data_IF_604286363317
#
_entry.id   IF_604286363317
#
_cell.length_a   1.000
_cell.length_b   1.000
_cell.length_c   1.000
_cell.angle_alpha   90.00
_cell.angle_beta   90.00
_cell.angle_gamma   90.00
#
_symmetry.space_group_name_H-M   'P 1'
#
loop_
_entity.id
_entity.type
_entity.pdbx_description
1 polymer ?
#
# COMPACT_ATOMS: atom_id res chain seq x y z
N UNK A 1 -11.89 14.85 6.94
CA UNK A 1 -11.88 13.30 7.05
C UNK A 1 -10.03 13.73 7.82
N UNK A 2 -10.24 12.31 8.78
CA UNK A 2 -8.88 11.99 9.57
C UNK A 2 -8.57 10.92 9.90
N UNK A 3 -7.17 10.59 9.55
CA UNK A 3 -6.91 9.43 9.74
C UNK A 3 -6.64 8.80 11.21
N UNK A 4 -6.83 7.42 11.17
CA UNK A 4 -6.71 7.11 12.68
C UNK A 4 -5.41 5.93 12.47
N UNK A 5 -5.26 4.99 11.16
CA UNK A 5 -4.04 4.08 11.18
C UNK A 5 -4.00 3.77 9.94
N UNK A 6 -3.07 3.54 9.58
CA UNK A 6 -2.40 2.95 8.30
C UNK A 6 -1.53 1.83 8.33
N UNK A 7 -2.27 0.57 7.52
CA UNK A 7 -1.64 -1.02 8.20
C UNK A 7 -1.32 -1.31 6.48
N UNK A 8 0.09 -2.32 6.33
CA UNK A 8 0.24 -2.30 5.16
C UNK A 8 1.12 -3.88 5.18
N UNK A 9 1.33 -4.52 4.66
CA UNK A 9 1.98 -5.54 4.44
C UNK A 9 2.39 -6.09 2.83
N UNK A 10 4.00 -6.22 2.49
CA UNK A 10 4.61 -6.51 1.87
C UNK A 10 4.17 -5.49 0.32
N UNK A 11 4.24 -4.30 0.81
CA UNK A 11 4.03 -3.45 -0.55
C UNK A 11 5.85 -3.09 -0.47
N UNK A 12 6.26 -3.01 -2.18
CA UNK A 12 7.39 -2.19 -2.33
C UNK A 12 8.86 -3.03 -1.72
N UNK A 13 9.13 -2.13 -0.83
CA UNK A 13 10.52 -1.47 0.35
C UNK A 13 10.20 -2.18 1.66
N UNK A 14 9.01 -2.29 1.93
CA UNK A 14 8.13 -3.07 3.22
C UNK A 14 7.71 -4.13 3.13
N UNK A 15 8.68 -5.07 4.01
CA UNK A 15 8.75 -6.34 4.12
C UNK A 15 8.01 -6.58 5.53
N UNK A 16 6.67 -7.89 5.39
CA UNK A 16 6.30 -8.15 6.94
C UNK A 16 4.66 -7.24 6.90
N UNK A 17 4.06 -7.37 7.69
CA UNK A 17 2.81 -6.17 8.44
C UNK A 17 3.59 -5.16 8.94
N UNK A 18 3.14 -4.19 8.79
CA UNK A 18 3.73 -3.22 9.34
C UNK A 18 2.66 -2.34 9.87
N UNK A 19 2.03 -1.19 10.98
CA UNK A 19 0.84 -0.53 11.64
C UNK A 19 1.74 0.42 12.11
N UNK A 20 0.81 1.86 11.39
CA UNK A 20 1.31 2.62 12.32
C UNK A 20 -0.29 3.51 12.46
N UNK A 21 -0.16 3.59 14.38
CA UNK A 21 -1.72 3.97 14.33
C UNK A 21 -1.41 5.33 15.32
N UNK A 22 -2.17 6.25 14.71
CA UNK A 22 -1.96 7.53 15.14
C UNK A 22 -3.06 8.07 16.64
N UNK A 23 -4.09 7.37 16.98
CA UNK A 23 -4.81 6.77 18.09
C UNK A 23 -3.73 6.73 19.55
N UNK A 24 -2.46 6.04 19.09
CA UNK A 24 -2.07 5.76 20.03
C UNK A 24 -1.27 6.79 20.92
N UNK A 25 -0.20 6.75 21.66
CA UNK A 25 1.24 7.74 22.08
C UNK A 25 2.65 7.14 21.20
N UNK A 26 3.54 7.80 20.64
CA UNK A 26 3.67 9.44 21.04
C UNK A 26 2.91 10.26 19.88
N UNK A 27 1.76 9.32 18.87
CA UNK A 27 1.54 10.05 18.09
C UNK A 27 0.24 10.63 17.91
N UNK A 28 -0.63 10.27 18.75
CA UNK A 28 -2.05 10.69 19.53
C UNK A 28 -1.58 12.34 19.97
N UNK A 29 -0.75 12.27 20.92
CA UNK A 29 -0.79 13.90 20.60
C UNK A 29 0.64 14.82 20.34
N UNK A 30 1.43 14.33 19.71
CA UNK A 30 2.21 15.34 18.78
C UNK A 30 1.49 16.32 18.19
N UNK A 31 0.31 16.17 17.23
CA UNK A 31 -0.18 16.89 16.10
C UNK A 31 0.56 17.36 15.24
N UNK A 32 2.16 17.47 15.37
CA UNK A 32 2.81 16.98 14.27
C UNK A 32 4.03 16.46 14.13
N UNK A 33 4.25 15.37 13.36
CA UNK A 33 5.11 14.61 12.95
C UNK A 33 6.33 13.94 11.77
N UNK A 34 7.38 13.99 11.93
CA UNK A 34 7.82 13.48 10.69
C UNK A 34 8.15 12.34 10.09
N UNK A 35 8.50 11.95 8.98
CA UNK A 35 8.54 10.44 8.79
C UNK A 35 10.18 10.92 7.80
N UNK A 36 11.04 10.40 8.57
CA UNK A 36 12.81 10.10 8.14
C UNK A 36 13.20 8.81 7.87
N UNK A 37 14.09 8.86 7.30
CA UNK A 37 15.07 7.61 7.52
C UNK A 37 16.00 7.81 5.89
N UNK A 38 16.78 7.07 5.32
CA UNK A 38 17.60 7.08 4.26
C UNK A 38 17.02 6.67 3.09
N UNK A 39 16.87 6.84 1.75
CA UNK A 39 16.34 6.95 0.41
C UNK A 39 16.57 5.07 0.27
N UNK A 40 15.25 4.92 -0.11
CA UNK A 40 14.65 3.24 -0.12
C UNK A 40 13.97 2.99 1.11
N UNK A 41 14.07 3.69 1.92
CA UNK A 41 13.95 3.20 3.65
C UNK A 41 12.30 2.71 3.34
N UNK A 42 11.85 3.39 2.33
CA UNK A 42 10.14 3.07 2.30
C UNK A 42 9.08 3.98 3.01
N UNK A 43 9.58 5.40 2.72
CA UNK A 43 9.06 6.87 3.02
C UNK A 43 7.73 6.86 2.45
N UNK A 44 8.10 6.99 1.00
CA UNK A 44 7.02 6.89 0.21
C UNK A 44 6.19 5.87 0.22
N UNK A 45 6.63 4.79 0.18
CA UNK A 45 5.60 2.98 0.37
C UNK A 45 4.82 3.48 1.40
N UNK A 46 4.99 4.00 2.20
CA UNK A 46 4.03 4.53 3.30
C UNK A 46 2.75 5.17 2.63
N UNK A 47 3.30 6.28 2.50
CA UNK A 47 2.14 7.31 1.25
C UNK A 47 1.61 6.45 0.65
N UNK A 48 2.31 5.61 -0.62
CA UNK A 48 1.41 5.16 -1.41
C UNK A 48 0.91 3.99 -0.65
N UNK A 49 0.68 3.55 0.09
CA UNK A 49 -0.10 2.73 0.71
C UNK A 49 -1.92 3.15 1.03
N UNK A 50 -1.43 4.57 1.88
CA UNK A 50 -2.45 5.65 2.25
C UNK A 50 -3.49 5.73 0.58
N UNK A 51 -2.61 6.06 -0.49
CA UNK A 51 -3.15 6.27 -1.36
C UNK A 51 -4.19 5.30 -1.94
N UNK A 52 -3.20 3.53 -2.22
CA UNK A 52 -3.87 2.49 -2.97
C UNK A 52 -4.69 2.34 -1.85
N UNK A 53 -4.93 2.11 -0.52
CA UNK A 53 -6.35 1.74 0.09
C UNK A 53 -7.19 2.61 0.11
N UNK A 54 -7.28 3.93 -0.03
CA UNK A 54 -8.15 5.02 -0.87
C UNK A 54 -8.83 5.07 -2.01
N UNK A 55 -8.12 4.68 -2.89
CA UNK A 55 -8.33 5.12 -4.43
C UNK A 55 -7.78 3.87 -5.11
N UNK A 56 -7.42 2.81 -4.98
CA UNK A 56 -7.13 1.38 -6.03
C UNK A 56 -5.62 2.16 -6.82
N UNK A 57 -5.65 3.35 -6.68
CA UNK A 57 -4.30 3.83 -7.35
C UNK A 57 -2.97 4.79 -6.77
N UNK A 58 -2.30 5.11 -6.77
CA UNK A 58 -0.93 5.33 -6.53
C UNK A 58 -0.47 6.72 -7.49
N UNK A 59 -0.39 7.48 -6.92
CA UNK A 59 0.06 9.10 -7.96
C UNK A 59 1.23 9.38 -8.92
N UNK A 60 2.36 8.92 -8.30
CA UNK A 60 3.86 8.14 -9.24
C UNK A 60 3.44 7.27 -9.91
N UNK A 61 2.67 6.06 -10.36
CA UNK A 61 2.49 5.14 -10.86
C UNK A 61 1.63 5.40 -11.73
N UNK A 62 0.77 6.83 -12.13
CA UNK A 62 0.07 7.07 -12.78
C UNK A 62 0.61 7.90 -14.06
N UNK A 63 1.74 8.42 -13.98
CA UNK A 63 2.23 9.46 -14.33
C UNK A 63 3.92 9.21 -15.19
N UNK A 64 4.40 7.31 -14.36
CA UNK A 64 5.02 6.63 -15.50
C UNK A 64 4.05 5.87 -16.64
N UNK A 65 4.55 5.89 -17.82
CA UNK A 65 3.58 5.81 -18.92
C UNK A 65 3.57 4.16 -19.38
N UNK A 66 2.61 4.07 -19.96
CA UNK A 66 2.24 2.68 -20.43
C UNK A 66 3.25 1.59 -21.24
N UNK A 67 4.61 1.47 -20.29
CA UNK A 67 5.64 0.49 -20.45
C UNK A 67 4.65 -1.11 -19.97
N UNK A 68 5.61 -1.80 -20.30
CA UNK A 68 5.37 -2.98 -20.07
C UNK A 68 6.80 -3.84 -19.49
N UNK A 69 6.36 -4.17 -18.03
CA UNK A 69 7.69 -5.06 -17.71
C UNK A 69 7.31 -6.33 -17.68
N UNK A 70 7.85 -7.08 -17.80
CA UNK A 70 7.67 -8.89 -16.97
C UNK A 70 7.15 -8.91 -16.01
N UNK A 71 6.58 -10.06 -15.61
CA UNK A 71 6.07 -10.44 -14.64
C UNK A 71 5.85 -12.27 -14.66
N UNK A 72 6.03 -13.04 -13.80
CA UNK A 72 6.13 -14.32 -13.66
C UNK A 72 4.80 -14.98 -14.49
N UNK A 73 4.34 -14.42 -15.29
CA UNK A 73 2.92 -14.98 -16.35
C UNK A 73 2.02 -13.84 -17.03
N UNK A 74 3.53 -13.68 -18.01
CA UNK A 74 3.12 -12.53 -18.97
C UNK A 74 3.97 -10.97 -18.12
N UNK A 75 3.19 -10.00 -18.98
CA UNK A 75 3.30 -8.60 -18.98
C UNK A 75 2.72 -7.81 -18.03
N UNK A 76 3.32 -6.86 -16.78
CA UNK A 76 2.10 -6.13 -16.26
C UNK A 76 2.91 -4.43 -16.53
N UNK A 77 1.38 -3.77 -17.00
CA UNK A 77 1.76 -2.22 -16.96
C UNK A 77 2.63 -1.77 -15.93
N UNK A 78 3.62 -0.47 -16.20
CA UNK A 78 4.22 0.40 -15.12
C UNK A 78 3.35 0.65 -14.36
N UNK A 79 1.99 1.11 -14.64
CA UNK A 79 1.02 1.85 -14.45
C UNK A 79 -0.09 0.88 -12.99
N UNK A 80 0.27 -0.11 -13.29
CA UNK A 80 -0.51 -1.34 -12.78
C UNK A 80 -0.48 -0.95 -11.08
N UNK A 81 -1.15 -0.87 -10.04
CA UNK A 81 -1.08 -0.82 -9.09
C UNK A 81 -0.06 -2.25 -8.20
N UNK A 82 -0.57 -3.10 -9.03
CA UNK A 82 -0.24 -4.76 -7.60
C UNK A 82 1.46 -4.59 -8.54
N UNK A 83 1.94 -3.72 -9.64
CA UNK A 83 3.46 -3.60 -9.07
C UNK A 83 4.16 -3.13 -8.04
N UNK A 84 3.17 -2.97 -7.04
CA UNK A 84 4.11 -2.83 -5.76
C UNK A 84 3.93 -3.77 -4.95
N UNK A 85 3.18 -4.94 -5.38
CA UNK A 85 3.79 -6.02 -4.56
C UNK A 85 5.05 -6.87 -4.69
N UNK A 86 5.43 -6.86 -3.06
CA UNK A 86 7.04 -6.98 -3.01
C UNK A 86 7.39 -8.13 -3.97
N UNK A 87 8.53 -8.12 -4.73
CA UNK A 87 9.30 -9.35 -5.14
C UNK A 87 9.36 -10.74 -4.09
N UNK A 88 9.18 -12.13 -4.33
CA UNK A 88 9.32 -13.08 -3.60
C UNK A 88 8.22 -13.10 -2.49
N UNK A 89 6.94 -11.81 -2.55
CA UNK A 89 5.69 -12.43 -1.88
C UNK A 89 4.47 -12.72 -2.64
N UNK A 90 3.93 -13.88 -1.81
CA UNK A 90 2.67 -14.24 -2.76
C UNK A 90 1.36 -13.65 -2.41
N UNK A 91 1.37 -12.26 -1.42
CA UNK A 91 0.30 -11.36 -1.37
C UNK A 91 0.62 -10.32 -0.36
N UNK A 92 0.35 -9.37 -0.29
CA UNK A 92 0.14 -8.07 -0.18
C UNK A 92 -0.96 -6.78 0.25
N UNK A 93 -0.98 -6.23 1.15
CA UNK A 93 -2.33 -5.18 1.32
C UNK A 93 -1.82 -3.89 1.57
N UNK A 94 -2.63 -2.63 1.74
CA UNK A 94 -2.46 -1.32 2.72
C UNK A 94 -4.11 -1.64 2.83
N UNK A 95 -4.36 -0.82 4.38
CA UNK A 95 -5.50 -0.84 4.85
C UNK A 95 -5.37 0.65 5.64
N UNK A 96 -6.43 1.56 6.00
CA UNK A 96 -6.35 2.79 6.62
C UNK A 96 -7.88 2.97 7.34
N UNK A 97 -7.62 2.92 8.34
CA UNK A 97 -8.82 3.28 9.54
C UNK A 97 -8.92 4.51 9.49
N UNK A 98 -10.28 5.58 9.43
CA UNK A 98 -10.41 7.02 9.14
C UNK A 98 -11.83 7.23 9.29
N UNK A 99 -11.85 8.54 10.12
CA UNK A 99 -13.22 9.38 10.09
C UNK A 99 -13.64 10.22 8.93
N UNK A 100 -14.24 9.68 8.42
CA UNK A 100 -15.38 10.39 6.93
C UNK A 100 -15.46 11.64 7.17
N UNK A 101 -16.08 12.37 6.00
CA UNK A 101 -16.91 14.00 6.52
C UNK A 101 -17.77 14.03 7.48
N UNK A 102 -18.69 12.69 7.48
CA UNK A 102 -20.03 12.23 7.85
C UNK A 102 -19.82 12.45 9.15
N UNK A 103 -18.68 12.14 10.06
CA UNK A 103 -18.26 11.59 11.32
C UNK A 103 -17.85 10.12 11.60
N UNK A 104 -18.10 9.38 10.76
CA UNK A 104 -18.27 8.12 10.81
C UNK A 104 -16.95 7.09 10.73
N UNK A 105 -16.85 6.21 11.01
CA UNK A 105 -15.46 5.73 11.00
C UNK A 105 -15.57 4.04 10.33
N UNK A 106 -14.73 4.41 8.78
CA UNK A 106 -14.40 3.66 7.91
C UNK A 106 -13.07 2.84 7.88
N UNK A 107 -13.04 1.92 7.47
CA UNK A 107 -11.66 1.37 6.83
C UNK A 107 -12.06 0.79 5.28
N UNK A 108 -11.02 1.16 4.71
CA UNK A 108 -10.79 0.96 3.26
C UNK A 108 -9.25 0.22 3.03
N UNK A 109 -9.47 -0.99 1.78
CA UNK A 109 -8.73 -1.83 2.03
C UNK A 109 -8.51 -2.23 0.85
N UNK A 110 -6.99 -2.10 0.23
CA UNK A 110 -6.66 -2.79 -1.37
C UNK A 110 -5.82 -3.95 -0.65
N UNK A 111 -6.29 -4.42 -1.79
CA UNK A 111 -5.41 -5.98 -1.40
C UNK A 111 -4.82 -6.96 -3.13
N UNK A 112 -3.65 -8.04 -3.06
CA UNK A 112 -3.33 -8.33 -3.83
C UNK A 112 -2.73 -9.42 -3.89
N UNK A 113 -2.89 -10.87 -4.35
CA UNK A 113 -2.32 -11.92 -4.01
C UNK A 113 -1.74 -12.73 -5.42
N UNK A 114 -0.82 -13.78 -5.60
CA UNK A 114 -0.72 -14.76 -6.36
C UNK A 114 -1.88 -16.05 -5.99
N UNK A 115 -1.84 -16.62 -7.21
CA UNK A 115 -2.23 -17.70 -7.20
C UNK A 115 -1.81 -18.69 -6.09
N UNK A 116 -2.98 -19.21 -4.88
CA UNK A 116 -2.93 -19.70 -3.79
C UNK A 116 -1.72 -18.99 -2.94
N UNK A 117 -1.49 -18.08 -2.54
CA UNK A 117 -0.66 -16.80 -2.06
C UNK A 117 0.85 -17.47 -2.21
N UNK A 118 1.08 -18.35 -3.05
CA UNK A 118 2.18 -18.71 -3.79
C UNK A 118 3.28 -17.31 -4.95
N UNK A 119 4.56 -17.23 -4.35
CA UNK A 119 5.02 -16.05 -4.78
C UNK A 119 5.37 -16.67 -5.99
N UNK A 120 5.92 -17.56 -6.59
CA UNK A 120 5.97 -18.09 -8.02
C UNK A 120 5.43 -18.11 -8.71
N UNK A 121 3.80 -17.78 -8.28
CA UNK A 121 2.58 -17.90 -9.05
C UNK A 121 2.12 -16.28 -9.79
N UNK A 122 1.01 -16.55 -10.94
CA UNK A 122 -0.07 -16.08 -11.43
C UNK A 122 -0.75 -14.65 -10.88
N UNK A 123 -0.10 -13.41 -10.72
CA UNK A 123 -0.48 -12.41 -10.15
C UNK A 123 -2.74 -12.19 -10.16
N UNK A 124 -3.04 -12.21 -9.53
CA UNK A 124 -4.64 -12.50 -9.43
C UNK A 124 -4.95 -10.58 -9.98
N UNK A 125 -6.20 -10.61 -9.86
CA UNK A 125 -7.12 -9.32 -9.82
C UNK A 125 -6.97 -8.81 -8.32
N UNK A 126 -6.73 -7.32 -8.16
CA UNK A 126 -6.69 -6.69 -6.80
C UNK A 126 -8.08 -6.95 -6.42
N UNK A 127 -8.50 -6.83 -4.91
CA UNK A 127 -10.11 -6.15 -4.67
C UNK A 127 -9.60 -5.03 -3.65
N UNK A 128 -10.84 -4.18 -4.02
CA UNK A 128 -10.34 -3.12 -3.05
C UNK A 128 -11.67 -3.69 -1.53
#
# INVERSE_FOLDING_TARGET
>A
MKILAIRLKNLASLAGPFEIDFTAEPLASAGLFAITGPTGAGKSTLLDALCLALFGAIPRLSNIGQSKVPDIDGDITTSDPRTLLRRGTGSGYAEVDFIGIDQRRYRARWETNRARNNATKKLQASRP
#
